data_IF_502382787446
#
_entry.id   IF_502382787446
#
_cell.length_a   1.000
_cell.length_b   1.000
_cell.length_c   1.000
_cell.angle_alpha   90.00
_cell.angle_beta   90.00
_cell.angle_gamma   90.00
#
_symmetry.space_group_name_H-M   'P 1'
#
loop_
_entity.id
_entity.type
_entity.pdbx_description
1 polymer ?
#
# COMPACT_ATOMS: atom_id res chain seq x y z
N UNK A 1 -26.53 -37.78 1.09
CA UNK A 1 -25.12 -36.95 1.67
C UNK A 1 -25.87 -36.57 3.08
N UNK A 2 -24.97 -36.83 4.12
CA UNK A 2 -25.53 -36.54 5.45
C UNK A 2 -24.66 -35.71 5.50
N UNK A 3 -25.85 -34.64 6.21
CA UNK A 3 -25.00 -32.75 6.72
C UNK A 3 -24.05 -32.70 7.82
N UNK A 4 -24.46 -34.06 8.34
CA UNK A 4 -22.73 -33.94 9.41
C UNK A 4 -22.14 -35.04 9.23
N UNK A 5 -20.62 -34.60 9.83
CA UNK A 5 -19.73 -35.17 10.07
C UNK A 5 -20.05 -36.39 11.09
N UNK A 6 -20.45 -37.37 10.61
CA UNK A 6 -20.49 -38.52 12.04
C UNK A 6 -19.03 -39.14 12.18
N UNK A 7 -19.13 -39.58 13.63
CA UNK A 7 -17.71 -40.81 13.62
C UNK A 7 -17.13 -41.89 12.88
N UNK A 8 -18.24 -42.61 12.63
CA UNK A 8 -17.68 -43.39 11.65
C UNK A 8 -17.30 -43.02 10.31
N UNK A 9 -17.76 -41.41 9.91
CA UNK A 9 -17.10 -40.39 8.90
C UNK A 9 -15.14 -41.09 9.53
N UNK A 10 -15.34 -39.96 10.39
CA UNK A 10 -13.83 -39.97 10.91
C UNK A 10 -13.11 -41.17 11.10
N UNK A 11 -13.62 -42.11 11.90
CA UNK A 11 -12.91 -43.16 11.60
C UNK A 11 -12.39 -43.96 10.36
N UNK A 12 -13.46 -43.57 9.46
CA UNK A 12 -12.82 -44.31 7.82
C UNK A 12 -11.70 -43.12 7.42
N UNK A 13 -11.70 -41.98 7.79
CA UNK A 13 -10.99 -40.79 7.48
C UNK A 13 -9.41 -41.70 8.34
N UNK A 14 -9.37 -41.42 9.32
CA UNK A 14 -8.50 -41.82 9.87
C UNK A 14 -7.59 -43.23 9.56
N UNK A 15 -8.53 -44.25 8.94
CA UNK A 15 -8.09 -45.55 8.57
C UNK A 15 -7.61 -45.20 7.20
N UNK A 16 -7.63 -44.30 6.43
CA UNK A 16 -7.50 -43.91 4.83
C UNK A 16 -6.50 -43.28 5.51
N UNK A 17 -5.84 -42.23 6.21
CA UNK A 17 -4.74 -41.63 6.64
C UNK A 17 -3.56 -42.50 7.18
N UNK A 18 -4.22 -43.13 8.11
CA UNK A 18 -3.13 -44.32 8.71
C UNK A 18 -2.61 -45.29 7.21
N UNK A 19 -3.01 -45.51 6.59
CA UNK A 19 -2.93 -46.93 5.53
C UNK A 19 -1.89 -45.96 4.37
N UNK A 20 -1.77 -44.87 4.41
CA UNK A 20 -0.95 -43.78 3.73
C UNK A 20 0.72 -43.79 3.86
N UNK A 21 1.32 -44.53 3.48
CA UNK A 21 2.74 -44.50 3.75
C UNK A 21 3.33 -42.71 3.71
N UNK A 22 2.79 -41.97 2.59
CA UNK A 22 3.03 -41.26 2.61
C UNK A 22 3.11 -39.67 3.56
N UNK A 23 1.24 -39.87 3.20
CA UNK A 23 0.34 -39.18 4.57
C UNK A 23 1.36 -39.15 6.20
N UNK A 24 1.95 -40.04 6.58
CA UNK A 24 2.34 -40.38 7.57
C UNK A 24 3.76 -39.96 7.65
N UNK A 25 4.65 -39.70 6.53
CA UNK A 25 5.96 -39.50 6.70
C UNK A 25 5.27 -38.01 6.18
N UNK A 26 5.32 -37.20 5.79
CA UNK A 26 4.57 -36.15 5.49
C UNK A 26 4.13 -35.31 7.11
N UNK A 27 3.13 -35.63 7.86
CA UNK A 27 2.91 -35.33 8.61
C UNK A 27 4.10 -35.28 9.94
N UNK A 28 4.79 -36.66 9.54
CA UNK A 28 6.50 -36.54 10.99
C UNK A 28 6.79 -34.96 10.55
N UNK A 29 7.08 -35.07 9.27
CA UNK A 29 8.08 -33.90 9.16
C UNK A 29 7.26 -32.33 9.26
N UNK A 30 6.09 -32.29 8.93
CA UNK A 30 5.21 -30.98 9.19
C UNK A 30 4.58 -30.86 10.48
N UNK A 31 4.60 -31.72 11.22
CA UNK A 31 4.45 -31.44 12.99
C UNK A 31 5.66 -30.57 13.58
N UNK A 32 6.72 -30.98 13.14
CA UNK A 32 8.01 -30.75 13.61
C UNK A 32 8.56 -28.59 12.74
N UNK A 33 7.41 -28.84 11.83
CA UNK A 33 8.27 -27.55 11.34
C UNK A 33 7.15 -26.58 10.15
N UNK A 34 7.52 -25.63 9.95
CA UNK A 34 6.79 -24.99 8.62
C UNK A 34 6.91 -26.12 7.89
N UNK A 35 5.66 -25.70 6.87
CA UNK A 35 5.15 -26.94 6.21
C UNK A 35 5.97 -26.28 4.73
N UNK A 36 6.24 -24.92 4.43
CA UNK A 36 7.31 -24.17 3.52
C UNK A 36 8.68 -24.66 3.56
N UNK A 37 8.95 -24.95 4.82
CA UNK A 37 10.29 -25.60 4.45
C UNK A 37 10.83 -27.02 4.31
N UNK A 38 9.27 -27.70 4.48
CA UNK A 38 9.76 -29.49 4.18
C UNK A 38 9.54 -29.19 2.36
N UNK A 39 8.39 -28.82 1.75
CA UNK A 39 7.91 -28.69 0.86
C UNK A 39 8.81 -28.51 -0.23
N UNK A 40 10.13 -27.38 0.11
CA UNK A 40 10.75 -26.34 -0.91
C UNK A 40 11.46 -27.63 -1.92
N UNK A 41 11.25 -27.28 -3.03
CA UNK A 41 11.72 -28.16 -3.89
C UNK A 41 13.09 -27.75 -4.41
N UNK A 42 14.11 -28.73 -4.39
CA UNK A 42 15.59 -28.52 -4.36
C UNK A 42 16.33 -27.93 -5.59
N UNK A 43 15.65 -28.86 -6.50
CA UNK A 43 15.83 -28.25 -8.02
C UNK A 43 15.90 -26.90 -8.46
N UNK A 44 14.34 -26.77 -8.07
CA UNK A 44 14.16 -25.08 -8.35
C UNK A 44 15.00 -24.30 -7.91
N UNK A 45 15.02 -24.75 -6.43
CA UNK A 45 15.57 -24.09 -5.55
C UNK A 45 17.16 -23.22 -6.31
N UNK A 46 18.21 -24.65 -6.58
CA UNK A 46 19.26 -24.38 -6.78
C UNK A 46 19.51 -23.86 -8.32
N UNK A 47 18.56 -23.54 -9.42
CA UNK A 47 18.74 -23.30 -10.54
C UNK A 47 18.37 -21.32 -10.16
N UNK A 48 18.08 -21.40 -9.12
CA UNK A 48 17.97 -19.46 -8.30
C UNK A 48 19.26 -18.61 -8.75
N UNK A 49 19.52 -17.89 -9.81
CA UNK A 49 20.28 -17.19 -10.00
C UNK A 49 19.38 -15.45 -10.16
N UNK A 50 19.74 -14.38 -9.63
CA UNK A 50 19.89 -12.66 -9.42
C UNK A 50 20.87 -12.32 -10.36
N UNK A 51 20.97 -12.78 -11.30
CA UNK A 51 21.83 -12.21 -12.29
C UNK A 51 21.07 -11.81 -13.59
N UNK A 52 20.81 -10.08 -13.62
CA UNK A 52 19.73 -9.97 -14.73
C UNK A 52 20.89 -9.31 -15.71
N UNK A 53 20.13 -9.40 -16.83
CA UNK A 53 20.85 -8.87 -18.07
C UNK A 53 20.68 -7.93 -18.45
N UNK A 54 19.01 -7.09 -17.52
CA UNK A 54 19.17 -5.55 -17.92
C UNK A 54 18.72 -4.84 -16.42
N UNK A 55 19.47 -3.84 -16.14
CA UNK A 55 18.97 -3.39 -15.16
C UNK A 55 18.92 -1.74 -14.90
N UNK A 56 18.38 -1.69 -13.80
CA UNK A 56 17.87 0.31 -13.87
C UNK A 56 19.13 0.75 -12.57
N UNK A 57 19.59 1.97 -13.51
CA UNK A 57 20.64 2.44 -12.71
C UNK A 57 20.21 3.42 -11.76
N UNK A 58 21.01 3.21 -10.54
CA UNK A 58 21.21 4.12 -9.82
C UNK A 58 20.51 3.83 -8.44
N UNK A 59 19.81 2.23 -8.49
CA UNK A 59 19.62 1.41 -7.16
C UNK A 59 20.25 2.14 -5.84
N UNK A 60 19.58 2.00 -4.71
CA UNK A 60 19.93 2.68 -3.68
C UNK A 60 19.74 1.33 -2.56
N UNK A 61 19.94 1.42 -1.54
CA UNK A 61 19.58 0.46 -0.58
C UNK A 61 18.18 0.36 0.15
N UNK A 62 18.04 -0.85 0.38
CA UNK A 62 16.72 -0.87 0.70
C UNK A 62 15.69 -0.19 1.94
N UNK A 63 14.36 0.08 1.98
CA UNK A 63 13.80 0.79 2.82
C UNK A 63 12.80 -0.03 3.70
N UNK A 64 13.21 0.01 4.47
CA UNK A 64 11.95 -0.64 5.57
C UNK A 64 10.66 -0.37 6.30
N UNK A 65 9.56 -0.68 5.99
CA UNK A 65 7.94 0.08 6.19
C UNK A 65 7.46 -0.80 7.78
N UNK A 66 8.43 -1.28 8.22
CA UNK A 66 8.84 -2.07 9.34
C UNK A 66 6.84 -2.92 9.56
N UNK A 67 6.26 -2.77 10.82
CA UNK A 67 5.01 -2.77 11.12
C UNK A 67 4.17 -2.34 11.16
N UNK A 68 3.66 -1.39 9.48
CA UNK A 68 2.93 -0.68 8.69
C UNK A 68 2.30 -1.12 7.70
N UNK A 69 1.52 -1.38 6.73
CA UNK A 69 0.94 -1.39 5.53
C UNK A 69 1.37 -0.34 4.47
N UNK A 70 2.58 -0.18 4.35
CA UNK A 70 2.69 1.23 3.59
C UNK A 70 3.21 0.83 2.26
N UNK A 71 3.50 -0.49 2.40
CA UNK A 71 4.27 -0.78 0.82
C UNK A 71 4.30 0.20 -0.43
N UNK A 72 3.12 0.30 -0.75
CA UNK A 72 2.52 0.93 -2.19
C UNK A 72 3.55 2.42 -2.20
N UNK A 73 3.30 3.31 -0.78
CA UNK A 73 4.14 4.47 -1.09
C UNK A 73 5.39 4.27 -0.48
N UNK A 74 6.01 3.25 -0.06
CA UNK A 74 7.75 3.29 -0.31
C UNK A 74 7.48 2.87 -1.17
N UNK A 75 7.06 1.99 -1.94
CA UNK A 75 7.45 1.69 -3.39
C UNK A 75 7.18 2.77 -4.64
N UNK A 76 6.34 3.25 -4.31
CA UNK A 76 6.47 5.20 -4.92
C UNK A 76 7.40 5.76 -4.77
N UNK A 77 7.83 6.17 -3.51
CA UNK A 77 8.63 7.32 -2.76
C UNK A 77 10.00 6.25 -3.79
N UNK A 78 10.30 5.04 -3.41
CA UNK A 78 11.84 4.12 -3.88
C UNK A 78 11.97 4.30 -5.68
N UNK A 79 10.66 4.30 -6.68
CA UNK A 79 10.64 4.81 -7.53
C UNK A 79 11.47 6.30 -8.20
N UNK A 80 10.69 7.39 -7.34
CA UNK A 80 11.00 8.62 -7.32
C UNK A 80 12.50 9.20 -6.75
N UNK A 81 12.98 8.21 -5.92
CA UNK A 81 14.39 8.42 -5.06
C UNK A 81 15.06 8.08 -6.76
N UNK A 82 15.21 7.30 -7.06
CA UNK A 82 16.14 6.38 -8.40
C UNK A 82 16.47 7.97 -9.44
N UNK A 83 14.91 8.66 -9.29
CA UNK A 83 15.47 9.82 -10.62
C UNK A 83 16.17 10.70 -9.75
N UNK A 84 15.50 11.40 -8.57
CA UNK A 84 16.24 12.14 -7.61
C UNK A 84 17.96 12.11 -7.40
N UNK A 85 18.19 11.01 -7.23
CA UNK A 85 19.72 10.05 -7.07
C UNK A 85 19.96 10.23 -8.36
N UNK A 86 19.94 10.16 -9.40
CA UNK A 86 20.45 10.25 -10.55
C UNK A 86 21.19 11.76 -11.16
N UNK A 87 20.05 12.61 -10.96
CA UNK A 87 19.72 14.08 -10.89
C UNK A 87 20.83 14.59 -10.36
N UNK A 88 20.74 14.22 -8.69
CA UNK A 88 21.94 14.58 -8.07
C UNK A 88 23.55 13.99 -8.04
N UNK A 89 23.06 13.17 -8.51
CA UNK A 89 24.47 12.22 -8.41
C UNK A 89 24.75 11.80 -6.88
N UNK A 90 23.51 11.07 -6.03
CA UNK A 90 23.72 10.61 -4.77
C UNK A 90 23.56 9.19 -4.94
N UNK A 91 23.61 8.54 -3.90
CA UNK A 91 23.80 6.84 -3.93
C UNK A 91 22.97 6.54 -2.46
N UNK A 92 22.53 8.03 -1.38
CA UNK A 92 21.88 7.69 -0.44
C UNK A 92 20.81 8.68 0.13
N UNK A 93 20.06 8.64 -0.40
CA UNK A 93 18.41 8.92 -0.19
C UNK A 93 17.23 8.49 0.63
N UNK A 94 16.50 8.94 1.31
CA UNK A 94 15.00 8.62 1.24
C UNK A 94 14.13 9.99 1.58
N UNK A 95 13.23 9.84 0.72
CA UNK A 95 11.94 10.97 1.03
C UNK A 95 11.51 10.57 2.52
N UNK A 96 10.60 10.73 3.07
CA UNK A 96 9.73 11.11 4.19
C UNK A 96 8.41 9.91 3.89
N UNK A 97 8.50 8.69 4.25
CA UNK A 97 7.36 7.79 3.91
C UNK A 97 6.78 8.20 5.51
N UNK A 98 6.70 8.83 6.43
CA UNK A 98 6.33 9.25 7.57
C UNK A 98 5.31 10.68 7.18
N UNK A 99 5.70 11.75 6.41
CA UNK A 99 5.27 12.63 5.71
C UNK A 99 4.07 12.29 4.73
N UNK A 100 4.27 11.45 3.75
CA UNK A 100 3.27 10.81 3.30
C UNK A 100 1.73 10.32 4.05
N UNK A 101 2.54 9.37 5.14
CA UNK A 101 1.82 8.54 5.96
C UNK A 101 0.56 9.24 6.59
N UNK A 102 1.50 10.86 6.67
CA UNK A 102 0.79 12.04 7.67
C UNK A 102 -1.00 12.19 6.73
N UNK A 103 -0.33 12.74 5.55
CA UNK A 103 -1.28 13.32 4.49
C UNK A 103 -2.37 12.01 4.16
N UNK A 104 -1.66 10.81 3.81
CA UNK A 104 -2.69 10.11 3.49
C UNK A 104 -3.75 9.61 4.33
N UNK A 105 -3.86 9.61 5.61
CA UNK A 105 -4.32 9.22 6.89
C UNK A 105 -5.28 10.55 6.97
N UNK A 106 -5.13 11.80 6.93
CA UNK A 106 -6.15 12.73 6.97
C UNK A 106 -6.93 12.77 6.30
N UNK A 107 -6.69 12.34 4.91
CA UNK A 107 -7.66 12.74 3.86
C UNK A 107 -8.35 11.36 3.53
N UNK A 108 -7.64 10.34 3.85
CA UNK A 108 -8.80 8.54 4.22
C UNK A 108 -9.74 9.40 5.18
N UNK A 109 -9.38 9.74 6.17
CA UNK A 109 -10.50 10.50 7.28
C UNK A 109 -11.27 11.75 6.85
N UNK A 110 -10.83 12.17 5.85
CA UNK A 110 -12.40 12.91 5.16
C UNK A 110 -12.85 12.56 4.53
N UNK A 111 -12.30 11.66 3.73
CA UNK A 111 -12.86 10.86 2.67
C UNK A 111 -14.22 9.67 3.12
N UNK A 112 -13.36 9.24 4.03
CA UNK A 112 -14.43 8.58 5.14
C UNK A 112 -15.88 9.19 5.39
N UNK A 113 -15.40 10.10 6.06
CA UNK A 113 -16.61 11.37 6.59
C UNK A 113 -17.11 11.52 5.41
N UNK A 114 -17.31 12.14 4.31
CA UNK A 114 -17.80 12.62 3.18
C UNK A 114 -18.28 11.10 2.77
N UNK A 115 -17.95 10.39 2.49
CA UNK A 115 -18.66 8.94 1.93
C UNK A 115 -19.78 8.20 3.28
N UNK A 116 -19.56 8.74 4.63
CA UNK A 116 -20.97 8.63 5.57
C UNK A 116 -22.10 9.20 5.30
N UNK A 117 -21.33 10.79 5.17
CA UNK A 117 -22.73 12.13 4.70
C UNK A 117 -23.06 11.54 3.53
N UNK A 118 -22.67 11.36 2.13
CA UNK A 118 -23.09 10.82 1.12
C UNK A 118 -24.10 9.77 1.02
N UNK A 119 -23.91 9.01 1.85
CA UNK A 119 -24.67 7.38 2.07
C UNK A 119 -25.55 7.46 3.18
N UNK A 120 -25.45 8.55 3.77
CA UNK A 120 -26.52 9.05 4.45
C UNK A 120 -28.17 8.81 4.49
N UNK A 121 -28.79 8.30 3.38
CA UNK A 121 -29.68 7.62 3.45
C UNK A 121 -29.94 6.24 3.32
N UNK A 122 -28.85 5.33 3.30
CA UNK A 122 -28.76 4.21 3.39
C UNK A 122 -28.67 3.59 4.66
N UNK A 123 -29.42 2.26 5.04
CA UNK A 123 -29.62 1.44 6.32
C UNK A 123 -27.81 1.43 7.09
N UNK A 124 -27.74 1.38 7.86
CA UNK A 124 -26.72 1.23 8.78
C UNK A 124 -26.32 -0.12 8.78
N UNK A 125 -27.04 -0.78 8.58
CA UNK A 125 -26.84 -2.17 8.49
C UNK A 125 -26.19 -3.13 6.99
N UNK A 126 -26.54 -1.78 5.96
CA UNK A 126 -26.04 -2.59 4.87
C UNK A 126 -24.52 -2.74 4.65
N UNK A 127 -24.97 -3.48 3.64
CA UNK A 127 -23.13 -3.74 2.80
C UNK A 127 -22.58 -2.92 2.49
N UNK A 128 -22.66 -1.78 2.45
CA UNK A 128 -21.75 -0.65 2.07
C UNK A 128 -21.34 0.44 3.18
N UNK A 129 -22.31 0.43 4.12
CA UNK A 129 -21.76 1.27 5.63
C UNK A 129 -21.10 0.42 6.29
N UNK A 130 -21.46 -1.41 6.22
CA UNK A 130 -20.59 -2.52 6.87
C UNK A 130 -18.95 -1.85 6.71
N UNK A 131 -19.03 -2.15 4.96
CA UNK A 131 -17.61 -2.01 4.44
C UNK A 131 -17.08 -0.66 4.66
N UNK A 132 -17.57 0.84 4.98
CA UNK A 132 -17.00 1.74 5.27
C UNK A 132 -16.79 1.58 6.77
N UNK A 133 -17.44 1.33 7.20
CA UNK A 133 -17.51 1.20 8.81
C UNK A 133 -15.81 -0.02 9.33
N UNK A 134 -15.40 -0.68 8.59
CA UNK A 134 -14.28 -1.84 8.70
C UNK A 134 -13.14 -1.49 8.80
N UNK A 135 -12.64 -0.76 8.04
CA UNK A 135 -10.98 -0.47 7.73
C UNK A 135 -10.87 1.48 7.32
N UNK A 136 -11.79 2.37 7.75
CA UNK A 136 -11.61 3.82 6.95
C UNK A 136 -10.16 4.32 7.06
N UNK A 137 -9.58 3.80 7.73
CA UNK A 137 -7.78 4.71 7.66
C UNK A 137 -7.28 3.83 7.68
N UNK A 138 -6.75 2.74 7.17
CA UNK A 138 -5.73 0.93 6.67
C UNK A 138 -5.04 2.22 6.38
N UNK A 139 -3.77 1.63 6.55
CA UNK A 139 -2.20 1.95 5.24
C UNK A 139 -2.43 1.98 4.02
N UNK A 140 -2.69 0.77 3.66
CA UNK A 140 -2.68 0.34 1.91
C UNK A 140 -3.48 1.43 1.37
N UNK A 141 -2.73 1.41 0.07
CA UNK A 141 -3.71 2.44 -1.05
C UNK A 141 -3.04 1.61 -2.85
N UNK A 142 -3.47 2.78 -3.55
CA UNK A 142 -3.30 2.61 -4.62
C UNK A 142 -2.18 3.89 -5.70
N UNK A 143 -1.65 3.51 -6.82
CA UNK A 143 -0.78 4.55 -7.71
C UNK A 143 -1.60 5.43 -7.61
N UNK A 144 -2.93 5.52 -8.20
CA UNK A 144 -3.33 7.24 -8.09
C UNK A 144 -3.97 7.95 -7.00
N UNK A 145 -3.84 7.00 -6.17
CA UNK A 145 -3.80 7.91 -4.86
C UNK A 145 -2.55 8.54 -4.18
N UNK A 146 -1.40 7.65 -3.75
CA UNK A 146 0.27 8.05 -4.34
C UNK A 146 0.02 9.92 -4.81
N UNK A 147 -0.26 9.87 -6.72
CA UNK A 147 -0.01 10.85 -6.90
C UNK A 147 -0.91 11.66 -6.47
N UNK A 148 -2.53 11.78 -5.99
CA UNK A 148 -3.02 12.46 -5.47
C UNK A 148 -2.47 13.58 -4.51
N UNK A 149 -2.15 12.52 -3.72
CA UNK A 149 -1.15 12.78 -2.37
C UNK A 149 0.32 13.96 -2.63
N UNK A 150 0.87 13.51 -3.58
CA UNK A 150 2.29 14.47 -4.01
C UNK A 150 1.72 15.08 -5.12
N UNK A 151 1.05 14.70 -5.99
CA UNK A 151 0.18 16.85 -6.45
C UNK A 151 -0.42 17.85 -5.38
N UNK A 152 -1.23 17.34 -4.54
CA UNK A 152 -1.49 18.01 -3.51
C UNK A 152 -0.87 18.73 -2.52
N UNK A 153 0.66 17.69 -1.82
CA UNK A 153 1.15 17.96 -0.69
C UNK A 153 3.30 17.58 -1.09
N UNK A 154 3.00 17.46 -1.84
CA UNK A 154 4.54 17.34 -2.59
C UNK A 154 5.16 16.17 -1.71
N UNK A 155 6.32 16.27 -1.26
CA UNK A 155 7.60 15.38 -0.10
C UNK A 155 8.28 15.98 0.20
N UNK A 156 9.20 15.51 1.43
CA UNK A 156 10.08 16.38 2.10
C UNK A 156 11.04 15.24 1.96
N UNK A 157 12.57 15.51 2.16
CA UNK A 157 13.62 14.26 2.63
C UNK A 157 13.29 13.29 4.07
N UNK A 158 13.62 12.38 4.19
CA UNK A 158 13.31 11.53 5.09
C UNK A 158 14.18 12.42 6.45
N UNK A 159 15.03 12.88 6.70
CA UNK A 159 15.81 13.82 7.77
C UNK A 159 14.96 15.03 7.97
N UNK A 160 13.70 15.41 7.15
CA UNK A 160 13.28 16.98 7.67
C UNK A 160 12.21 15.82 8.41
N UNK A 161 11.86 15.35 8.05
CA UNK A 161 10.58 14.36 8.49
C UNK A 161 10.58 12.65 9.23
N UNK A 162 11.26 12.92 9.83
CA UNK A 162 11.80 10.90 10.61
C UNK A 162 10.36 10.41 10.72
N UNK A 163 10.91 8.71 10.81
CA UNK A 163 9.72 7.89 11.17
C UNK A 163 9.66 8.06 12.65
N UNK A 164 8.67 8.51 13.17
CA UNK A 164 8.08 8.20 14.95
C UNK A 164 7.82 6.50 14.99
N UNK A 165 7.47 6.29 16.58
CA UNK A 165 7.35 4.80 16.68
C UNK A 165 6.07 4.09 15.77
N UNK A 166 4.60 5.34 15.80
CA UNK A 166 3.80 4.95 15.13
C UNK A 166 3.62 4.82 13.45
N UNK A 167 4.78 5.60 13.17
CA UNK A 167 4.76 5.47 11.48
C UNK A 167 5.37 3.69 11.04
N UNK A 168 5.90 3.51 12.07
CA UNK A 168 6.70 2.04 12.19
C UNK A 168 5.91 1.04 12.53
N UNK A 169 5.14 1.78 13.39
CA UNK A 169 4.17 0.87 14.24
C UNK A 169 2.85 0.96 14.32
N UNK A 170 1.93 0.73 13.31
CA UNK A 170 0.40 1.62 13.07
C UNK A 170 -0.69 1.44 13.46
N UNK A 171 -0.68 -0.29 13.94
CA UNK A 171 -1.72 -0.63 14.21
C UNK A 171 -2.66 -0.15 16.02
N UNK A 172 -1.95 0.06 16.57
CA UNK A 172 -2.53 1.21 17.81
C UNK A 172 -3.30 2.20 17.04
N UNK A 173 -2.38 3.36 16.25
CA UNK A 173 -2.95 5.04 16.04
C UNK A 173 -4.09 4.13 15.10
N UNK A 174 -4.42 3.36 13.98
CA UNK A 174 -4.98 2.85 13.60
C UNK A 174 -6.62 2.78 14.13
N UNK A 175 -6.64 1.90 15.25
CA UNK A 175 -7.59 0.81 15.67
C UNK A 175 -7.88 2.72 16.77
N UNK A 176 -7.48 3.33 17.23
CA UNK A 176 -7.69 4.81 17.74
C UNK A 176 -8.69 5.54 17.27
N UNK A 177 -8.00 5.60 15.92
CA UNK A 177 -8.34 6.66 14.89
C UNK A 177 -10.05 5.96 14.32
N UNK A 178 -9.69 5.14 14.03
CA UNK A 178 -11.01 4.24 13.42
C UNK A 178 -11.87 4.36 14.24
N UNK A 179 -11.40 4.12 15.54
CA UNK A 179 -12.88 4.19 16.95
C UNK A 179 -13.47 5.75 17.29
N UNK A 180 -12.41 7.02 16.33
CA UNK A 180 -13.21 8.25 16.90
C UNK A 180 -13.91 8.57 15.44
N UNK A 181 -13.58 7.56 14.30
CA UNK A 181 -14.00 8.08 13.01
C UNK A 181 -15.36 7.42 12.98
N UNK A 182 -15.69 5.78 13.49
CA UNK A 182 -17.20 5.49 13.24
C UNK A 182 -18.18 6.22 14.85
N UNK A 183 -17.55 7.30 15.90
CA UNK A 183 -18.19 8.16 16.63
C UNK A 183 -18.32 8.54 15.65
N UNK A 184 -17.71 9.76 15.04
CA UNK A 184 -18.14 11.17 14.36
C UNK A 184 -19.01 10.31 13.10
N UNK A 185 -19.33 9.08 12.88
CA UNK A 185 -19.63 8.71 11.54
C UNK A 185 -21.38 8.17 11.93
N UNK A 186 -21.52 7.84 13.48
CA UNK A 186 -22.85 7.84 14.15
C UNK A 186 -23.51 9.33 14.43
N UNK A 187 -22.37 10.10 14.72
CA UNK A 187 -23.04 11.83 14.84
C UNK A 187 -23.56 12.38 13.94
N UNK A 188 -22.55 12.37 12.37
CA UNK A 188 -23.17 12.79 11.22
C UNK A 188 -24.76 12.53 10.84
N UNK A 189 -24.80 11.17 10.65
CA UNK A 189 -25.77 10.52 10.40
C UNK A 189 -26.89 10.79 11.34
N UNK A 190 -26.66 10.86 12.83
CA UNK A 190 -27.58 11.53 13.38
C UNK A 190 -28.34 13.19 13.17
N UNK A 191 -26.94 13.57 12.78
CA UNK A 191 -26.90 15.05 12.61
C UNK A 191 -28.66 15.09 11.20
N UNK A 192 -27.79 14.68 10.48
CA UNK A 192 -28.45 14.57 9.04
C UNK A 192 -29.97 14.06 9.14
N UNK A 193 -30.46 13.00 10.26
CA UNK A 193 -31.63 12.69 10.50
C UNK A 193 -32.83 13.75 11.23
N UNK A 194 -31.67 14.21 12.10
CA UNK A 194 -32.20 15.44 12.38
C UNK A 194 -32.69 16.68 11.95
N UNK A 195 -32.56 16.43 10.97
CA UNK A 195 -32.37 17.77 9.66
C UNK A 195 -31.29 18.84 9.97
N UNK A 196 -30.02 18.46 10.27
CA UNK A 196 -29.17 19.36 10.18
C UNK A 196 -29.06 20.19 8.65
N UNK A 197 -28.89 21.48 8.52
CA UNK A 197 -28.30 22.03 7.08
C UNK A 197 -26.96 21.10 6.94
N UNK A 198 -26.57 21.14 5.11
CA UNK A 198 -25.03 21.21 5.11
C UNK A 198 -24.46 21.83 5.78
N UNK A 199 -24.42 23.39 5.82
CA UNK A 199 -23.61 24.40 6.35
C UNK A 199 -23.01 23.60 7.58
N UNK A 200 -24.33 22.98 8.61
CA UNK A 200 -23.90 22.76 10.18
C UNK A 200 -23.32 21.40 10.29
N UNK A 201 -23.45 20.57 8.74
CA UNK A 201 -22.78 19.23 8.87
C UNK A 201 -21.44 19.56 8.21
N UNK A 202 -21.40 20.45 7.64
CA UNK A 202 -19.86 20.94 6.76
C UNK A 202 -19.01 21.54 8.43
N UNK A 203 -19.98 22.06 9.19
CA UNK A 203 -18.95 22.48 10.55
C UNK A 203 -18.72 21.47 11.15
N UNK A 204 -19.32 20.77 11.63
CA UNK A 204 -19.42 19.25 12.53
C UNK A 204 -18.03 18.69 11.67
N UNK A 205 -18.00 18.20 10.48
CA UNK A 205 -16.69 17.33 10.00
C UNK A 205 -16.01 18.38 10.17
N UNK A 206 -15.54 19.87 9.59
CA UNK A 206 -14.62 20.34 9.66
C UNK A 206 -13.79 20.44 11.69
N UNK A 207 -14.68 20.37 12.68
CA UNK A 207 -14.48 20.50 13.95
C UNK A 207 -13.98 18.68 14.45
N UNK A 208 -14.17 17.91 13.41
CA UNK A 208 -14.21 16.51 13.34
C UNK A 208 -12.80 16.20 12.72
N UNK A 209 -12.64 16.80 12.02
CA UNK A 209 -10.96 16.56 11.10
C UNK A 209 -9.52 16.78 12.03
N UNK A 210 -10.23 18.42 12.34
CA UNK A 210 -9.70 19.14 13.57
C UNK A 210 -8.95 18.08 14.68
N UNK A 211 -9.79 17.22 14.93
CA UNK A 211 -9.44 16.00 16.32
C UNK A 211 -8.76 14.91 15.72
N UNK A 212 -9.26 14.65 14.43
CA UNK A 212 -8.17 13.41 13.91
C UNK A 212 -6.82 14.36 13.32
N UNK A 213 -6.66 15.31 12.74
CA UNK A 213 -5.23 16.33 12.72
C UNK A 213 -4.36 15.98 13.67
N UNK A 214 -5.12 16.43 15.06
CA UNK A 214 -4.50 16.79 16.23
C UNK A 214 -3.80 14.86 16.49
N UNK A 215 -5.12 14.19 16.78
CA UNK A 215 -4.48 12.61 16.79
C UNK A 215 -3.27 11.90 16.09
N UNK A 216 -3.46 12.52 14.58
CA UNK A 216 -2.37 12.14 13.67
C UNK A 216 -0.68 12.92 14.09
N UNK A 217 -1.16 13.98 14.46
CA UNK A 217 0.46 15.18 14.91
C UNK A 217 1.03 14.57 15.99
N UNK A 218 0.17 13.76 17.54
CA UNK A 218 0.62 13.00 18.12
C UNK A 218 1.44 12.09 17.80
N UNK A 219 0.78 11.35 16.85
CA UNK A 219 1.11 9.83 16.96
C UNK A 219 2.55 9.97 16.00
N UNK A 220 2.23 10.86 15.15
CA UNK A 220 3.49 11.33 13.50
C UNK A 220 4.42 12.37 14.10
N UNK A 221 4.29 13.35 14.37
CA UNK A 221 4.76 14.73 14.60
C UNK A 221 3.98 16.12 13.42
N UNK A 222 4.30 16.68 13.27
CA UNK A 222 4.14 17.45 12.55
C UNK A 222 4.37 18.04 11.01
N UNK A 223 3.96 18.02 10.05
CA UNK A 223 4.35 18.13 8.75
C UNK A 223 5.27 19.09 8.81
N UNK A 224 6.45 19.21 8.02
CA UNK A 224 7.10 20.73 8.01
C UNK A 224 6.47 21.73 6.83
N UNK A 225 6.58 22.92 7.17
CA UNK A 225 6.05 23.96 6.18
C UNK A 225 7.18 24.06 5.55
N UNK A 226 8.22 24.41 5.97
CA UNK A 226 9.55 24.99 5.54
C UNK A 226 10.76 24.39 6.16
N UNK A 227 11.72 23.98 4.85
CA UNK A 227 13.23 23.79 5.40
C UNK A 227 14.33 23.65 4.66
N UNK A 228 15.54 23.77 5.07
CA UNK A 228 16.31 23.40 4.04
C UNK A 228 17.19 22.02 3.56
N UNK A 229 17.37 21.86 2.53
CA UNK A 229 18.15 20.75 2.20
C UNK A 229 19.50 20.63 1.87
N UNK A 230 20.17 19.76 1.74
CA UNK A 230 21.79 19.64 1.88
C UNK A 230 22.43 18.34 1.86
N UNK A 231 22.95 18.16 0.48
CA UNK A 231 23.86 17.14 0.17
C UNK A 231 25.03 17.63 -0.36
N UNK A 232 25.88 16.21 -0.39
CA UNK A 232 26.78 15.95 -1.23
C UNK A 232 27.06 14.79 -2.51
N UNK A 233 27.60 14.91 -2.95
CA UNK A 233 27.42 14.14 -4.60
C UNK A 233 28.12 13.41 -4.54
N UNK A 234 28.24 12.78 -5.35
CA UNK A 234 29.71 11.83 -5.65
C UNK A 234 30.85 12.10 -5.65
N UNK A 235 31.02 13.47 -6.12
CA UNK A 235 32.37 14.24 -5.75
C UNK A 235 32.90 15.16 -4.38
N UNK A 236 31.64 14.91 -3.72
CA UNK A 236 31.74 15.37 -2.07
C UNK A 236 31.44 16.95 -2.71
N UNK A 237 31.53 17.43 -3.55
CA UNK A 237 30.89 18.62 -3.84
C UNK A 237 29.38 18.68 -2.65
N UNK A 238 29.52 20.06 -1.98
CA UNK A 238 28.24 20.55 -1.18
C UNK A 238 27.20 21.41 -1.67
N UNK A 239 25.83 20.84 -1.68
CA UNK A 239 25.02 21.54 -2.26
C UNK A 239 24.15 21.97 -1.27
N UNK A 240 23.38 23.05 -1.15
CA UNK A 240 22.30 23.63 -0.49
C UNK A 240 21.25 24.50 -0.87
N UNK A 241 20.10 24.02 -0.67
CA UNK A 241 18.99 24.87 -1.55
C UNK A 241 17.62 25.40 -0.15
N UNK A 242 17.99 26.24 0.16
CA UNK A 242 17.39 27.16 1.28
C UNK A 242 15.98 27.38 0.87
N UNK A 243 14.94 27.23 2.29
CA UNK A 243 13.55 28.22 2.09
C UNK A 243 12.69 27.28 1.04
N UNK A 244 13.03 26.07 1.03
CA UNK A 244 11.89 24.85 0.15
C UNK A 244 10.92 24.59 1.39
N UNK A 245 9.39 24.50 0.64
CA UNK A 245 8.27 24.07 0.93
C UNK A 245 8.22 22.30 0.37
N UNK A 246 7.81 21.41 1.13
CA UNK A 246 7.63 20.36 0.24
C UNK A 246 6.48 20.23 -0.91
N UNK A 247 6.45 21.42 -1.67
CA UNK A 247 5.70 21.40 -2.77
C UNK A 247 6.85 21.89 -3.63
N UNK A 248 7.46 23.09 -3.38
CA UNK A 248 8.56 23.68 -4.04
C UNK A 248 9.66 22.05 -4.10
N UNK A 249 10.25 21.90 -3.35
CA UNK A 249 11.07 20.55 -3.72
C UNK A 249 10.45 19.77 -4.17
N UNK A 250 9.11 18.71 -4.48
CA UNK A 250 8.86 18.35 -5.33
C UNK A 250 8.64 18.33 -6.71
N UNK A 251 7.94 19.85 -7.07
CA UNK A 251 8.29 20.41 -8.16
C UNK A 251 9.96 20.44 -8.74
N UNK A 252 10.79 21.15 -8.19
CA UNK A 252 11.97 21.27 -8.22
C UNK A 252 12.79 20.19 -8.68
N UNK A 253 12.57 19.49 -7.18
CA UNK A 253 14.12 18.10 -7.09
C UNK A 253 13.42 16.86 -7.67
N UNK A 254 12.29 16.80 -7.40
CA UNK A 254 12.30 15.41 -8.13
C UNK A 254 11.45 15.62 -9.86
N UNK A 255 10.85 16.54 -10.42
CA UNK A 255 10.62 17.17 -11.42
C UNK A 255 10.21 16.10 -12.53
N UNK A 256 9.12 15.48 -11.87
CA UNK A 256 8.42 14.27 -12.51
C UNK A 256 6.95 14.44 -13.14
N UNK A 257 6.10 14.82 -13.82
CA UNK A 257 4.87 14.70 -13.88
C UNK A 257 4.25 13.74 -13.46
N UNK A 258 3.44 13.09 -12.42
CA UNK A 258 3.00 11.55 -12.24
C UNK A 258 1.95 11.54 -12.57
N UNK A 259 1.07 12.55 -13.56
CA UNK A 259 0.02 12.16 -14.49
C UNK A 259 0.32 11.42 -15.54
N UNK A 260 1.53 11.12 -16.43
CA UNK A 260 2.07 10.68 -17.32
C UNK A 260 1.96 8.91 -16.83
N UNK A 261 1.54 8.71 -15.83
CA UNK A 261 1.75 7.41 -15.51
C UNK A 261 0.40 6.82 -15.55
N UNK A 262 0.52 5.53 -16.22
CA UNK A 262 -0.80 4.62 -16.01
C UNK A 262 -0.47 3.59 -15.59
N UNK A 263 -2.10 3.13 -14.74
CA UNK A 263 -2.19 1.90 -14.07
C UNK A 263 -2.55 0.82 -14.70
N UNK A 264 -1.74 -0.32 -15.10
CA UNK A 264 -1.90 -1.39 -15.99
C UNK A 264 -2.19 -2.65 -14.98
N UNK A 265 -3.20 -3.50 -15.04
CA UNK A 265 -3.51 -4.58 -14.40
C UNK A 265 -4.16 -5.79 -15.43
N UNK A 266 -3.94 -6.97 -14.88
CA UNK A 266 -4.50 -7.81 -15.23
C UNK A 266 -5.74 -8.85 -14.47
N UNK A 267 -6.44 -8.76 -14.94
CA UNK A 267 -7.93 -8.77 -14.12
C UNK A 267 -8.68 -10.19 -15.53
N UNK A 268 -8.41 -11.29 -15.40
CA UNK A 268 -8.54 -12.40 -15.91
C UNK A 268 -10.23 -12.82 -15.94
N UNK A 269 -10.84 -11.98 -14.66
CA UNK A 269 -12.50 -12.72 -14.20
C UNK A 269 -13.05 -12.44 -15.41
N UNK A 270 -14.18 -13.05 -15.85
CA UNK A 270 -15.18 -13.02 -16.56
C UNK A 270 -16.05 -12.21 -16.75
N UNK A 271 -16.33 -10.50 -16.30
CA UNK A 271 -16.98 -9.87 -15.88
C UNK A 271 -16.03 -8.23 -16.34
N UNK A 272 -14.95 -8.67 -16.26
CA UNK A 272 -13.96 -7.69 -16.71
C UNK A 272 -12.95 -8.04 -17.85
N UNK A 273 -13.37 -6.88 -18.85
CA UNK A 273 -12.74 -7.32 -20.62
C UNK A 273 -11.92 -6.43 -20.60
N UNK A 274 -10.60 -6.80 -21.17
CA UNK A 274 -9.31 -6.15 -21.63
C UNK A 274 -9.76 -5.06 -22.56
N UNK A 275 -8.59 -4.54 -22.24
CA UNK A 275 -9.03 -2.75 -23.34
C UNK A 275 -10.10 -2.09 -22.91
N UNK A 276 -10.16 -2.42 -21.69
CA UNK A 276 -11.17 -1.34 -20.33
C UNK A 276 -10.56 -0.36 -19.52
N UNK A 277 -10.74 0.41 -19.16
CA UNK A 277 -10.86 1.42 -18.19
C UNK A 277 -11.56 0.70 -16.77
N UNK A 278 -11.16 0.57 -16.10
CA UNK A 278 -12.06 0.11 -14.51
C UNK A 278 -11.86 1.16 -13.34
N UNK A 279 -12.79 1.10 -12.74
CA UNK A 279 -12.46 1.85 -11.28
C UNK A 279 -12.92 1.27 -10.17
N UNK A 280 -12.77 1.50 -8.54
CA UNK A 280 -13.78 0.50 -7.61
C UNK A 280 -14.58 1.69 -7.34
N UNK A 281 -15.63 1.95 -6.98
CA UNK A 281 -16.55 2.62 -6.09
C UNK A 281 -16.00 2.93 -4.57
N UNK A 282 -15.67 4.04 -3.79
CA UNK A 282 -15.62 4.35 -2.87
C UNK A 282 -14.48 4.05 -2.48
N UNK A 283 -13.25 3.88 -3.32
CA UNK A 283 -11.79 3.47 -3.34
C UNK A 283 -10.96 4.91 -3.40
N UNK A 284 -10.34 5.44 -2.32
CA UNK A 284 -9.94 6.80 -2.56
C UNK A 284 -9.01 7.06 -1.30
N UNK A 285 -8.39 8.67 -1.56
CA UNK A 285 -8.08 9.38 -0.38
C UNK A 285 -8.36 10.88 -0.60
N UNK A 286 -7.68 11.21 -1.42
CA UNK A 286 -7.92 12.95 -1.42
C UNK A 286 -9.55 13.18 -2.22
N UNK A 287 -10.62 13.60 -1.11
CA UNK A 287 -11.69 13.69 -2.02
C UNK A 287 -11.36 14.93 -3.36
N UNK A 288 -12.06 14.58 -4.57
CA UNK A 288 -12.03 15.77 -5.62
C UNK A 288 -10.88 15.40 -6.18
N UNK A 289 -9.78 14.45 -5.71
CA UNK A 289 -8.19 14.26 -6.46
C UNK A 289 -9.04 13.49 -7.70
N UNK A 290 -7.77 12.69 -8.49
CA UNK A 290 -8.01 11.73 -9.62
C UNK A 290 -8.84 10.46 -9.03
N UNK A 291 -9.79 9.86 -9.54
CA UNK A 291 -10.09 8.71 -9.50
C UNK A 291 -9.33 7.19 -9.97
N UNK A 292 -9.12 6.30 -8.94
CA UNK A 292 -8.30 5.57 -9.33
C UNK A 292 -8.80 4.55 -10.92
N UNK A 293 -7.54 4.37 -11.75
CA UNK A 293 -7.72 4.23 -13.29
C UNK A 293 -7.36 3.09 -13.52
N UNK A 294 -7.82 1.80 -13.78
CA UNK A 294 -6.85 0.46 -14.09
C UNK A 294 -7.23 0.20 -15.38
N UNK A 295 -6.15 0.33 -16.24
CA UNK A 295 -6.45 -0.14 -17.91
C UNK A 295 -6.06 -1.86 -17.66
N UNK A 296 -7.15 -2.67 -18.05
CA UNK A 296 -6.86 -4.19 -17.42
C UNK A 296 -6.87 -4.63 -19.25
N UNK A 297 -5.66 -5.43 -19.15
CA UNK A 297 -4.56 -6.01 -20.03
C UNK A 297 -4.44 -7.27 -20.23
N UNK A 298 -4.03 -8.05 -21.12
CA UNK A 298 -3.48 -9.44 -21.27
C UNK A 298 -2.10 -9.37 -20.39
N UNK A 299 -1.44 -10.56 -19.77
CA UNK A 299 -0.56 -10.22 -19.24
C UNK A 299 1.10 -10.26 -19.83
N UNK A 300 0.97 -10.58 -20.95
CA UNK A 300 1.99 -10.83 -22.29
C UNK A 300 2.29 -8.81 -22.30
N UNK A 301 1.18 -8.28 -23.00
CA UNK A 301 1.15 -6.71 -22.59
C UNK A 301 1.73 -6.52 -21.34
N UNK A 302 1.78 -6.63 -20.33
CA UNK A 302 2.09 -5.72 -18.71
C UNK A 302 3.83 -6.23 -19.15
N UNK A 303 4.26 -7.42 -19.18
CA UNK A 303 4.97 -8.16 -19.64
C UNK A 303 5.77 -7.17 -20.37
N UNK A 304 5.69 -6.74 -21.39
CA UNK A 304 6.44 -6.21 -22.74
C UNK A 304 6.36 -4.50 -22.28
N UNK A 305 5.47 -4.11 -21.45
CA UNK A 305 5.56 -2.45 -21.05
C UNK A 305 6.48 -2.33 -20.21
N UNK A 306 6.52 -3.86 -19.30
CA UNK A 306 7.89 -3.35 -17.88
C UNK A 306 9.23 -4.16 -18.40
N UNK A 307 9.31 -4.36 -19.78
CA UNK A 307 10.65 -5.17 -20.12
C UNK A 307 11.39 -3.50 -21.27
N UNK A 308 9.96 -2.64 -21.74
CA UNK A 308 10.40 -1.83 -22.39
C UNK A 308 10.92 -0.58 -21.42
N UNK A 309 10.30 -0.10 -19.89
CA UNK A 309 10.30 0.42 -19.24
C UNK A 309 12.02 -0.02 -18.34
N UNK A 310 11.81 -1.41 -18.62
CA UNK A 310 13.30 -1.32 -17.58
C UNK A 310 14.25 -0.88 -18.86
N UNK A 311 14.37 -1.46 -20.31
CA UNK A 311 15.32 -1.48 -20.85
C UNK A 311 15.68 0.32 -21.46
N UNK A 312 14.72 1.13 -20.75
CA UNK A 312 14.53 2.67 -20.80
C UNK A 312 15.10 3.16 -19.60
N UNK A 313 15.60 2.24 -18.77
CA UNK A 313 16.48 2.79 -17.19
C UNK A 313 15.15 3.71 -16.42
N UNK A 314 14.06 2.88 -16.56
CA UNK A 314 12.97 3.42 -16.08
C UNK A 314 12.31 2.34 -14.74
N UNK A 315 12.16 2.47 -13.60
CA UNK A 315 11.61 1.95 -12.37
C UNK A 315 10.26 1.36 -12.72
N UNK A 316 9.94 0.14 -12.10
CA UNK A 316 8.19 -0.50 -12.17
C UNK A 316 8.04 -0.03 -11.05
N UNK A 317 6.64 0.59 -10.58
CA UNK A 317 5.86 -0.04 -9.31
C UNK A 317 5.18 -0.90 -9.70
N UNK A 318 5.06 -2.34 -9.11
CA UNK A 318 3.93 -2.99 -9.27
C UNK A 318 3.75 -3.50 -8.10
N UNK A 319 1.96 -4.02 -7.94
CA UNK A 319 1.49 -4.45 -7.40
C UNK A 319 1.28 -6.25 -7.26
N UNK A 320 1.08 -7.12 -6.44
CA UNK A 320 1.51 -8.86 -6.16
C UNK A 320 0.60 -9.70 -4.93
N UNK A 321 0.16 -10.31 -5.40
CA UNK A 321 -0.09 -11.20 -3.63
C UNK A 321 1.31 -11.86 -3.41
N UNK A 322 1.86 -10.90 -2.84
CA UNK A 322 3.68 -11.31 -2.38
C UNK A 322 3.46 -12.65 -1.69
N UNK A 323 2.70 -12.87 -0.71
CA UNK A 323 2.82 -14.30 0.16
C UNK A 323 2.15 -15.31 -0.79
N UNK A 324 2.40 -15.38 -1.83
CA UNK A 324 2.11 -16.59 -3.08
C UNK A 324 3.47 -16.68 -3.29
N UNK A 325 3.77 -18.34 -3.21
CA UNK A 325 5.12 -18.82 -3.51
C UNK A 325 6.17 -18.35 -3.25
N UNK A 326 6.75 -17.52 -2.07
CA UNK A 326 7.30 -16.73 -1.82
C UNK A 326 8.13 -17.11 -0.56
N UNK A 327 9.33 -17.07 -0.62
CA UNK A 327 10.64 -17.56 0.36
C UNK A 327 10.88 -16.20 0.89
N UNK A 328 10.75 -15.72 2.04
CA UNK A 328 11.17 -14.56 2.73
C UNK A 328 13.11 -14.51 2.88
N UNK A 329 13.05 -16.18 3.18
CA UNK A 329 14.43 -15.85 3.63
C UNK A 329 15.26 -15.69 2.21
N UNK A 330 14.95 -16.04 1.38
CA UNK A 330 16.16 -15.94 -0.25
C UNK A 330 15.34 -15.23 -0.86
N UNK A 331 14.18 -14.08 -0.81
CA UNK A 331 13.70 -13.43 -1.65
C UNK A 331 13.26 -13.87 -2.91
N UNK A 332 12.96 -14.60 -2.99
CA UNK A 332 12.00 -15.47 -4.21
C UNK A 332 10.67 -15.66 -4.31
N UNK A 333 10.57 -15.25 -5.89
CA UNK A 333 9.01 -15.66 -5.87
C UNK A 333 9.08 -16.29 -6.89
N UNK A 334 8.28 -17.87 -6.96
CA UNK A 334 8.66 -18.76 -8.11
C UNK A 334 7.71 -19.96 -7.97
N UNK A 335 6.88 -20.29 -8.56
CA UNK A 335 5.68 -21.01 -8.75
C UNK A 335 6.18 -22.71 -8.48
N UNK A 336 7.55 -22.98 -8.94
CA UNK A 336 7.81 -24.37 -8.44
C UNK A 336 8.55 -24.33 -7.47
N UNK A 337 9.06 -23.46 -6.59
CA UNK A 337 9.41 -23.67 -5.87
C UNK A 337 8.75 -24.67 -4.33
N UNK A 338 7.62 -24.85 -4.46
CA UNK A 338 6.87 -25.44 -3.46
C UNK A 338 6.45 -27.10 -4.12
N UNK A 339 6.84 -28.25 -3.40
CA UNK A 339 6.14 -29.25 -3.99
C UNK A 339 5.00 -29.70 -2.63
N UNK A 340 3.83 -29.39 -2.85
CA UNK A 340 2.81 -28.85 -2.29
C UNK A 340 1.42 -30.08 -2.37
N UNK A 341 1.61 -30.38 -3.57
CA UNK A 341 1.35 -31.30 -4.14
C UNK A 341 1.72 -33.15 -3.85
#
# INVERSE_FOLDING_TARGET
MGKEITLSNVNKYLKKFKSDPQARISMNAATRTDVRRVAMNWESFREIDHTFSNKVTGEMKATSQKRSGRCWGFAGLNLLRIYLGRKYKIKDFEFSQNYFMFYDKLEKANYFLENIIETSDKSTDSRLIMHLLDSPIQDGGQWDMFVNLLMKYGTVPKKVMAESYHSSNSAQMNKLITRKLREFAKDLRTAISNGKSKSQVSKMKDEMLSEIYQMLCISLGTPPETFDWSIRDKKDKFHRYTDLTPQTFFKKHVDIDLNDFVCLINDPRPFTDYNKTYTVDYLGNVYGGNIIRYLNLENEELKKYTIKSIKADDPVWFGCDVGKFFTRQFGVMDTNLFEFD
#
